data_IF_430503223956
#
_entry.id   IF_430503223956
#
_cell.length_a   1.000
_cell.length_b   1.000
_cell.length_c   1.000
_cell.angle_alpha   90.00
_cell.angle_beta   90.00
_cell.angle_gamma   90.00
#
_symmetry.space_group_name_H-M   'P 1'
#
loop_
_entity.id
_entity.type
_entity.pdbx_description
1 polymer ?
#
# COMPACT_ATOMS: atom_id res chain seq x y z
N UNK A 1 -26.78 -2.76 14.44
CA UNK A 1 -26.04 -2.99 13.33
C UNK A 1 -24.88 -1.96 13.36
N UNK A 2 -23.23 -2.58 12.74
CA UNK A 2 -22.07 -1.82 12.32
C UNK A 2 -22.88 -1.07 11.36
N UNK A 3 -22.58 0.18 10.69
CA UNK A 3 -22.85 0.59 9.44
C UNK A 3 -21.86 -0.19 8.06
N UNK A 4 -22.89 -0.45 7.26
CA UNK A 4 -21.84 -0.97 6.27
C UNK A 4 -21.08 -0.09 5.76
N UNK A 5 -19.81 -0.41 5.04
CA UNK A 5 -18.80 0.39 4.77
C UNK A 5 -18.27 -0.23 3.33
N UNK A 6 -18.51 0.99 2.12
CA UNK A 6 -18.36 0.52 0.71
C UNK A 6 -17.11 1.18 0.02
N UNK A 7 -16.69 0.91 -0.75
CA UNK A 7 -15.22 1.61 -2.05
C UNK A 7 -16.41 2.31 -2.99
N UNK A 8 -16.16 3.15 -3.70
CA UNK A 8 -16.85 4.01 -4.66
C UNK A 8 -15.71 4.53 -5.63
N UNK A 9 -14.49 4.78 -5.35
CA UNK A 9 -13.30 5.87 -5.89
C UNK A 9 -11.96 4.74 -5.55
N UNK A 10 -11.29 4.72 -6.08
CA UNK A 10 -9.71 4.21 -6.31
C UNK A 10 -8.89 4.89 -6.93
N UNK A 11 -7.61 5.19 -6.71
CA UNK A 11 -6.58 6.27 -7.11
C UNK A 11 -5.26 5.28 -6.95
N UNK A 12 -4.30 5.20 -8.51
CA UNK A 12 -3.03 4.85 -8.13
C UNK A 12 -2.21 5.56 -8.71
N UNK A 13 -0.77 5.57 -8.05
CA UNK A 13 0.46 5.87 -8.63
C UNK A 13 1.25 5.00 -8.89
N UNK A 14 2.01 4.48 -9.33
CA UNK A 14 3.04 3.16 -9.17
C UNK A 14 3.94 2.99 -10.42
N UNK A 15 4.75 2.19 -10.26
CA UNK A 15 6.10 2.28 -11.36
C UNK A 15 5.65 1.35 -12.59
N UNK A 16 4.39 1.04 -12.45
CA UNK A 16 3.64 0.24 -13.78
C UNK A 16 2.61 1.07 -14.58
N UNK A 17 2.18 1.77 -13.97
CA UNK A 17 1.49 2.77 -13.97
C UNK A 17 0.83 4.16 -12.91
N UNK A 18 0.09 5.37 -13.70
CA UNK A 18 -0.11 6.31 -12.68
C UNK A 18 -1.65 6.52 -12.78
N UNK A 19 -1.92 6.08 -13.06
CA UNK A 19 -3.90 5.33 -12.74
C UNK A 19 -3.83 4.10 -12.61
N UNK A 20 -5.02 3.44 -11.81
CA UNK A 20 -5.64 1.90 -11.64
C UNK A 20 -5.60 1.43 -12.88
N UNK A 21 -6.28 1.64 -13.98
CA UNK A 21 -6.63 1.23 -15.21
C UNK A 21 -5.05 0.69 -15.53
N UNK A 22 -4.08 1.53 -15.56
CA UNK A 22 -2.78 1.24 -16.25
C UNK A 22 -1.66 0.51 -15.58
N UNK A 23 -2.31 0.47 -14.25
CA UNK A 23 -1.34 -0.14 -12.95
C UNK A 23 -2.67 -1.67 -13.29
N UNK A 24 -3.33 -1.74 -13.27
CA UNK A 24 -3.89 -3.14 -12.94
C UNK A 24 -3.75 -3.70 -14.48
N UNK A 25 -3.77 -3.09 -15.60
CA UNK A 25 -3.15 -3.66 -16.70
C UNK A 25 -1.89 -4.17 -16.88
N UNK A 26 -0.53 -3.48 -15.96
CA UNK A 26 0.34 -3.98 -15.84
C UNK A 26 0.33 -4.91 -15.35
N UNK A 27 -0.31 -5.24 -13.77
CA UNK A 27 -0.18 -6.71 -13.70
C UNK A 27 -0.61 -8.09 -13.90
N UNK A 28 -1.86 -7.26 -14.87
CA UNK A 28 -2.18 -9.03 -15.84
C UNK A 28 -0.72 -9.11 -17.22
N UNK A 29 0.07 -8.34 -17.51
CA UNK A 29 0.86 -8.36 -18.21
C UNK A 29 1.80 -8.52 -18.14
N UNK A 30 2.06 -8.83 -16.54
CA UNK A 30 3.17 -9.05 -15.57
C UNK A 30 4.25 -8.07 -15.97
N UNK A 31 4.51 -6.66 -16.02
CA UNK A 31 5.09 -5.83 -16.43
C UNK A 31 5.63 -5.60 -14.89
N UNK A 32 7.16 -5.76 -15.20
CA UNK A 32 7.91 -5.35 -14.12
C UNK A 32 8.82 -3.78 -13.93
N UNK A 33 8.35 -3.40 -12.88
CA UNK A 33 8.62 -1.27 -13.34
C UNK A 33 10.02 -1.30 -12.45
N UNK A 34 10.46 -2.09 -12.08
CA UNK A 34 12.11 -2.43 -11.18
C UNK A 34 12.69 -2.32 -12.32
N UNK A 35 14.08 -1.50 -11.95
CA UNK A 35 15.38 -0.95 -12.95
C UNK A 35 16.31 -0.54 -12.34
N UNK A 36 17.24 0.43 -12.86
CA UNK A 36 18.69 1.02 -11.96
C UNK A 36 18.05 2.12 -11.49
N UNK A 37 18.31 2.56 -10.52
CA UNK A 37 17.92 3.75 -9.99
C UNK A 37 18.68 5.37 -10.24
N UNK A 38 17.90 5.70 -10.92
CA UNK A 38 18.09 7.13 -12.33
C UNK A 38 18.55 8.35 -11.86
N UNK A 39 17.47 8.57 -9.95
CA UNK A 39 17.53 9.61 -9.07
C UNK A 39 19.09 10.15 -8.38
N UNK A 40 20.25 9.42 -8.58
CA UNK A 40 21.54 9.20 -8.25
C UNK A 40 22.26 8.49 -8.46
N UNK A 41 23.72 9.04 -8.27
CA UNK A 41 25.05 7.84 -8.84
C UNK A 41 24.95 6.93 -8.07
N UNK A 42 24.63 5.55 -7.97
CA UNK A 42 25.09 4.29 -7.70
C UNK A 42 25.82 3.64 -7.27
N UNK A 43 27.28 3.90 -8.26
CA UNK A 43 28.57 3.49 -8.21
C UNK A 43 29.24 2.99 -7.24
N UNK A 44 28.99 3.88 -6.04
CA UNK A 44 29.40 3.04 -4.37
C UNK A 44 28.59 2.10 -4.02
N UNK A 45 27.59 2.32 -4.67
CA UNK A 45 25.87 1.47 -4.03
C UNK A 45 26.01 -0.02 -4.03
N UNK A 46 25.72 -1.01 -3.77
CA UNK A 46 25.53 -2.51 -3.40
C UNK A 46 24.29 -2.88 -4.00
N UNK A 47 23.24 -1.88 -3.42
CA UNK A 47 21.52 -2.06 -4.46
C UNK A 47 21.59 -0.82 -5.02
N UNK A 48 21.47 -1.56 -6.46
CA UNK A 48 21.56 -0.39 -7.60
C UNK A 48 20.02 -0.58 -8.74
N UNK A 49 19.31 -1.10 -7.88
CA UNK A 49 17.74 -1.53 -8.96
C UNK A 49 16.68 -0.88 -7.81
N UNK A 50 15.94 0.00 -7.93
CA UNK A 50 14.72 0.24 -7.23
C UNK A 50 13.48 0.28 -8.65
N UNK A 51 11.99 0.27 -7.88
CA UNK A 51 10.63 0.45 -8.60
C UNK A 51 10.58 1.85 -8.47
N UNK A 52 10.94 3.15 -9.15
CA UNK A 52 10.64 4.18 -9.41
C UNK A 52 9.79 4.50 -10.48
N UNK A 53 8.80 5.72 -9.81
CA UNK A 53 7.26 6.22 -10.78
C UNK A 53 7.58 6.60 -11.78
N UNK A 54 7.37 6.41 -13.28
CA UNK A 54 7.76 6.73 -14.40
C UNK A 54 6.68 7.87 -15.12
N UNK A 55 7.06 9.09 -15.98
CA UNK A 55 6.09 9.79 -16.38
C UNK A 55 5.42 10.44 -15.27
N UNK A 56 5.53 10.86 -13.96
CA UNK A 56 4.71 11.54 -13.74
C UNK A 56 5.14 13.17 -13.91
N UNK A 57 4.10 13.75 -14.20
CA UNK A 57 4.08 14.94 -14.21
C UNK A 57 2.71 15.55 -12.85
N UNK A 58 3.25 16.42 -11.61
CA UNK A 58 2.52 16.81 -10.98
C UNK A 58 1.49 17.89 -11.30
N UNK A 59 1.72 18.32 -12.40
CA UNK A 59 1.03 19.64 -13.34
C UNK A 59 -0.43 19.19 -13.68
N UNK A 60 -0.14 17.83 -14.30
CA UNK A 60 -1.69 17.36 -14.60
C UNK A 60 -2.76 17.14 -13.38
N UNK A 61 -2.18 17.16 -12.28
CA UNK A 61 -2.57 16.44 -10.93
C UNK A 61 -3.32 18.25 -9.83
N UNK A 62 -2.11 19.02 -9.95
CA UNK A 62 -2.44 19.82 -8.80
C UNK A 62 -1.98 21.30 -9.45
N UNK A 63 -1.73 22.69 -9.37
CA UNK A 63 -1.08 23.50 -9.53
C UNK A 63 -0.03 23.64 -9.44
N UNK A 64 1.13 24.21 -10.31
CA UNK A 64 2.08 24.62 -10.27
C UNK A 64 2.84 24.77 -9.23
N UNK A 65 2.21 26.08 -8.31
CA UNK A 65 2.80 26.58 -6.92
C UNK A 65 2.12 25.52 -5.94
N UNK A 66 1.31 24.82 -5.75
CA UNK A 66 1.13 23.53 -5.25
C UNK A 66 2.32 22.70 -5.24
N UNK A 67 2.25 22.39 -6.00
CA UNK A 67 3.40 21.26 -6.43
C UNK A 67 4.85 21.73 -5.56
N UNK A 68 5.21 22.80 -6.41
CA UNK A 68 6.69 23.14 -5.76
C UNK A 68 6.52 23.05 -3.73
N UNK A 69 5.05 23.14 -3.63
CA UNK A 69 5.65 23.06 -1.56
C UNK A 69 5.24 21.88 -1.39
N UNK A 70 5.44 20.92 -2.05
CA UNK A 70 5.06 19.68 -1.29
C UNK A 70 6.25 18.56 -2.20
N UNK A 71 6.71 17.37 -1.63
CA UNK A 71 7.70 16.51 -1.81
C UNK A 71 6.75 15.55 -2.29
N UNK A 72 7.38 15.25 -3.16
CA UNK A 72 6.81 13.59 -4.21
C UNK A 72 6.09 12.57 -3.36
N UNK A 73 6.17 12.62 -2.56
CA UNK A 73 5.03 11.77 -1.58
C UNK A 73 3.76 12.16 -1.37
N UNK A 74 3.50 13.39 -1.44
CA UNK A 74 2.42 14.18 -0.95
C UNK A 74 2.19 14.45 -2.33
N UNK A 75 2.81 14.57 -2.98
CA UNK A 75 2.17 15.17 -4.63
C UNK A 75 2.16 13.76 -5.35
N UNK A 76 2.01 12.40 -5.18
CA UNK A 76 1.51 11.28 -5.09
C UNK A 76 0.36 10.63 -4.24
N UNK A 77 0.25 11.23 -3.51
CA UNK A 77 -1.29 10.92 -2.34
C UNK A 77 -2.20 12.07 -2.77
N UNK A 78 -1.91 12.96 -3.15
CA UNK A 78 -2.70 13.99 -4.39
C UNK A 78 -3.36 13.62 -5.62
N UNK A 79 -2.26 12.70 -6.02
CA UNK A 79 -2.58 12.94 -7.68
C UNK A 79 -3.53 10.96 -7.60
N UNK A 80 -3.24 10.27 -6.51
CA UNK A 80 -4.16 9.05 -6.50
C UNK A 80 -5.68 9.66 -5.71
N UNK A 81 -5.82 10.56 -4.85
CA UNK A 81 -6.64 10.56 -4.20
C UNK A 81 -7.48 11.49 -5.41
N UNK A 82 -7.29 12.55 -6.27
CA UNK A 82 -7.95 13.29 -6.91
C UNK A 82 -8.52 11.92 -7.92
N UNK A 83 -8.06 11.03 -8.77
CA UNK A 83 -8.53 10.04 -9.08
C UNK A 83 -9.55 9.08 -8.56
N UNK A 84 -9.27 8.73 -7.70
CA UNK A 84 -10.15 7.94 -6.48
C UNK A 84 -11.64 9.13 -6.15
N UNK A 85 -10.95 10.67 -6.06
CA UNK A 85 -12.91 11.33 -6.04
C UNK A 85 -13.04 11.71 -7.60
N UNK A 86 -12.65 11.68 -8.42
CA UNK A 86 -13.49 11.51 -9.67
C UNK A 86 -13.91 10.20 -10.03
N UNK A 87 -13.11 9.11 -9.56
CA UNK A 87 -13.94 8.12 -10.06
C UNK A 87 -15.33 7.71 -9.30
N UNK A 88 -15.13 7.83 -7.62
CA UNK A 88 -16.21 8.13 -6.70
C UNK A 88 -17.38 8.92 -7.04
N UNK A 89 -17.34 9.76 -8.16
CA UNK A 89 -18.25 10.98 -8.22
C UNK A 89 -18.93 11.87 -6.95
N UNK A 90 -18.18 11.86 -6.15
CA UNK A 90 -18.39 12.85 -4.87
C UNK A 90 -18.24 14.20 -5.50
N UNK A 91 -19.84 14.80 -5.14
CA UNK A 91 -19.99 16.43 -5.42
C UNK A 91 -19.46 17.02 -4.40
N UNK A 92 -18.48 18.02 -3.77
CA UNK A 92 -17.85 18.46 -2.40
C UNK A 92 -19.03 20.16 -2.56
N UNK A 93 -19.32 20.38 -3.23
CA UNK A 93 -20.74 21.29 -3.39
C UNK A 93 -21.84 21.12 -2.57
N UNK A 94 -22.30 19.44 -2.83
CA UNK A 94 -23.54 18.73 -2.36
C UNK A 94 -23.12 18.19 -1.08
N UNK A 95 -22.17 17.76 0.06
CA UNK A 95 -21.28 17.45 0.80
C UNK A 95 -21.31 18.22 2.32
N UNK A 96 -21.67 18.24 3.21
CA UNK A 96 -20.60 18.40 4.24
C UNK A 96 -19.28 18.27 4.51
N UNK A 97 -18.40 18.91 4.23
CA UNK A 97 -16.92 19.53 3.75
C UNK A 97 -16.38 18.18 5.66
N UNK A 98 -17.22 18.51 6.51
CA UNK A 98 -16.93 17.99 8.15
C UNK A 98 -17.16 16.81 8.02
N UNK A 99 -17.96 15.94 7.13
CA UNK A 99 -18.47 14.80 6.78
C UNK A 99 -17.31 14.35 6.36
N UNK A 100 -16.53 14.62 5.45
CA UNK A 100 -15.50 13.98 4.16
C UNK A 100 -14.15 14.34 4.82
N UNK A 101 -13.90 12.92 5.59
CA UNK A 101 -12.17 12.69 6.11
C UNK A 101 -11.17 12.73 5.34
N UNK A 102 -9.84 12.53 6.24
CA UNK A 102 -8.32 11.70 5.05
C UNK A 102 -7.90 11.28 6.00
N UNK A 103 -7.73 9.59 5.70
CA UNK A 103 -6.23 8.96 6.82
C UNK A 103 -6.02 8.38 5.45
N UNK A 104 -4.51 9.32 4.97
CA UNK A 104 -3.56 8.62 4.26
C UNK A 104 -2.00 8.85 4.70
N UNK A 105 -1.33 7.94 4.80
CA UNK A 105 -0.74 7.71 5.94
C UNK A 105 1.07 7.50 4.72
N UNK A 106 1.88 8.09 5.24
CA UNK A 106 3.30 7.85 4.94
C UNK A 106 4.10 7.03 5.60
N UNK A 107 5.02 6.11 5.85
CA UNK A 107 5.58 5.60 6.63
C UNK A 107 6.92 6.44 7.00
N UNK A 108 7.91 7.30 6.36
CA UNK A 108 9.16 8.05 6.81
C UNK A 108 8.55 9.74 6.65
N UNK A 109 7.50 9.80 5.41
CA UNK A 109 7.84 10.92 5.17
C UNK A 109 9.11 11.53 3.94
N UNK A 110 9.07 12.65 4.07
CA UNK A 110 10.53 13.12 2.94
C UNK A 110 11.59 12.61 3.49
N UNK A 111 12.50 11.88 2.83
CA UNK A 111 14.18 11.86 3.02
C UNK A 111 14.87 12.82 1.98
N UNK A 112 14.12 13.31 0.86
CA UNK A 112 14.88 14.08 -0.30
C UNK A 112 15.22 15.43 0.27
N UNK A 113 14.15 16.09 1.68
CA UNK A 113 13.81 17.32 1.70
C UNK A 113 14.77 17.46 2.79
N UNK A 114 15.03 16.31 3.71
CA UNK A 114 15.67 15.96 4.93
C UNK A 114 17.26 16.16 4.45
N UNK A 115 17.58 15.02 3.25
CA UNK A 115 19.34 15.37 2.92
C UNK A 115 19.59 16.78 2.36
N UNK A 116 18.83 17.35 1.47
CA UNK A 116 19.20 18.57 0.83
C UNK A 116 19.30 19.56 1.76
N UNK A 117 18.25 19.24 2.88
CA UNK A 117 18.62 20.69 3.58
C UNK A 117 19.45 20.69 4.80
N UNK A 118 19.75 19.20 5.21
CA UNK A 118 21.19 19.18 5.86
C UNK A 118 22.42 19.45 5.22
N UNK A 119 22.17 19.36 3.94
CA UNK A 119 23.46 19.66 3.28
C UNK A 119 23.72 21.28 3.34
N UNK A 120 22.62 21.73 3.24
CA UNK A 120 22.68 23.54 2.77
C UNK A 120 23.25 23.62 4.46
N UNK A 121 22.54 23.09 5.81
CA UNK A 121 23.03 23.61 6.87
C UNK A 121 24.16 23.78 7.31
N UNK A 122 25.06 22.10 6.57
CA UNK A 122 26.28 21.52 6.75
C UNK A 122 27.49 23.28 5.99
N UNK A 123 26.81 23.26 5.06
CA UNK A 123 27.46 24.09 3.58
C UNK A 123 27.66 25.91 3.87
N UNK A 124 26.58 26.07 4.30
CA UNK A 124 25.84 27.37 4.03
C UNK A 124 25.34 28.03 5.96
N UNK A 125 25.08 27.07 6.97
CA UNK A 125 24.67 27.73 8.31
C UNK A 125 23.29 27.56 8.01
N UNK A 126 22.37 27.79 9.66
CA UNK A 126 21.26 27.70 9.53
C UNK A 126 20.40 28.96 9.13
N UNK A 127 20.81 29.57 8.85
CA UNK A 127 19.85 30.48 7.69
C UNK A 127 19.37 30.51 6.21
N UNK A 128 19.92 29.40 5.82
CA UNK A 128 19.62 28.73 4.47
C UNK A 128 19.13 27.87 4.44
N UNK A 129 18.88 27.34 5.50
CA UNK A 129 17.60 26.21 5.73
C UNK A 129 16.37 26.70 5.27
N UNK A 130 15.59 25.46 3.91
CA UNK A 130 14.48 25.98 3.85
C UNK A 130 13.15 26.45 4.96
N UNK A 131 12.66 27.34 4.75
CA UNK A 131 11.42 27.42 6.27
C UNK A 131 10.46 27.07 5.73
N UNK A 132 10.36 25.71 4.85
CA UNK A 132 9.50 24.83 4.59
C UNK A 132 9.83 23.43 4.88
N UNK A 133 10.65 23.31 5.53
CA UNK A 133 11.53 21.77 5.28
C UNK A 133 10.63 21.22 6.31
N UNK A 134 9.92 21.80 7.25
CA UNK A 134 9.32 20.84 8.78
C UNK A 134 7.44 20.84 7.33
N UNK A 135 7.04 21.28 7.31
CA UNK A 135 5.89 20.94 6.46
C UNK A 135 5.94 19.92 5.15
N UNK A 136 7.64 19.99 4.89
CA UNK A 136 7.81 19.05 3.35
C UNK A 136 8.40 17.74 3.97
N UNK A 137 8.87 17.97 5.00
CA UNK A 137 9.36 16.88 6.03
C UNK A 137 8.44 15.61 6.46
N UNK A 138 7.21 16.02 7.02
CA UNK A 138 6.61 15.59 8.22
C UNK A 138 5.53 14.86 7.50
N UNK A 139 5.33 13.03 7.99
CA UNK A 139 4.70 12.09 7.01
C UNK A 139 3.05 12.67 7.08
N UNK A 140 2.88 13.07 7.93
CA UNK A 140 1.14 13.58 7.96
C UNK A 140 0.71 14.71 6.84
N UNK A 141 1.46 15.31 6.23
CA UNK A 141 1.70 16.36 5.19
C UNK A 141 1.14 15.64 3.54
N UNK A 142 1.12 13.94 3.69
CA UNK A 142 0.24 13.06 2.69
C UNK A 142 -1.08 13.79 2.75
N UNK A 143 -1.76 13.47 4.16
CA UNK A 143 -3.30 13.26 4.67
C UNK A 143 -3.33 15.01 4.33
N UNK A 144 -2.49 16.46 4.76
CA UNK A 144 -2.81 17.32 4.98
C UNK A 144 -2.78 18.31 3.86
N UNK A 145 -2.00 17.67 2.87
CA UNK A 145 -2.24 18.26 1.45
C UNK A 145 -3.52 17.87 0.47
N UNK A 146 -3.91 16.43 0.94
CA UNK A 146 -4.79 15.87 -0.07
C UNK A 146 -6.05 16.60 0.74
N UNK A 147 -6.10 16.79 1.87
CA UNK A 147 -7.31 17.40 2.50
C UNK A 147 -6.98 19.12 1.74
N UNK A 148 -6.54 20.03 2.11
CA UNK A 148 -5.98 21.27 1.47
C UNK A 148 -6.90 21.33 0.18
N UNK A 149 -6.18 20.30 -0.58
CA UNK A 149 -6.45 20.24 -2.47
C UNK A 149 -7.94 20.26 -2.82
N UNK A 150 -8.69 19.05 -1.90
CA UNK A 150 -10.09 18.94 -2.18
C UNK A 150 -11.09 19.88 -1.02
N UNK A 151 -10.51 20.17 -0.09
CA UNK A 151 -11.97 21.38 0.95
C UNK A 151 -12.42 19.94 1.72
N UNK A 152 -11.47 18.95 1.96
CA UNK A 152 -11.91 18.27 3.18
C UNK A 152 -11.60 18.88 4.75
N UNK A 153 -12.85 18.91 5.23
CA UNK A 153 -12.76 19.17 6.37
C UNK A 153 -13.16 18.27 7.43
N UNK A 154 -13.35 16.82 7.07
CA UNK A 154 -13.73 16.16 8.40
C UNK A 154 -12.31 15.85 9.55
N UNK A 155 -12.30 14.21 9.95
CA UNK A 155 -10.94 14.27 10.64
C UNK A 155 -10.08 14.00 9.38
N UNK A 156 -8.75 14.74 9.74
CA UNK A 156 -7.76 14.23 8.53
C UNK A 156 -6.31 14.04 9.87
N UNK A 157 -6.11 12.59 9.60
CA UNK A 157 -5.13 12.36 10.35
C UNK A 157 -4.24 11.47 9.71
N UNK A 158 -2.92 11.13 10.07
CA UNK A 158 -1.73 9.73 9.55
C UNK A 158 -2.22 8.71 10.38
N UNK A 159 -1.53 7.82 10.01
CA UNK A 159 -1.15 6.53 10.72
C UNK A 159 -0.19 5.98 10.03
N UNK A 160 1.15 5.84 11.69
CA UNK A 160 2.40 5.61 10.86
C UNK A 160 2.69 4.29 11.85
N UNK A 161 2.62 3.38 10.87
CA UNK A 161 2.69 1.89 11.20
C UNK A 161 3.85 0.82 9.87
N UNK A 162 5.51 2.09 9.38
CA UNK A 162 6.03 1.33 8.73
C UNK A 162 5.28 0.51 7.31
N UNK A 163 5.50 -0.38 7.10
CA UNK A 163 5.46 -0.78 6.05
C UNK A 163 3.81 -1.56 5.73
N UNK A 164 3.07 -1.17 7.03
CA UNK A 164 1.88 -1.37 7.33
C UNK A 164 1.18 -0.40 6.97
N UNK A 165 1.35 1.05 6.87
CA UNK A 165 0.65 1.98 7.15
C UNK A 165 -0.28 2.13 5.92
N UNK A 166 -0.69 2.11 4.75
CA UNK A 166 -1.63 2.12 4.04
C UNK A 166 -2.37 1.63 4.77
N UNK A 167 -2.63 0.15 4.74
CA UNK A 167 -3.40 -0.97 5.37
C UNK A 167 -4.11 -0.30 6.83
N UNK A 168 -3.25 0.08 7.74
CA UNK A 168 -3.70 0.69 8.51
C UNK A 168 -4.61 1.98 8.69
N UNK A 169 -4.19 2.88 7.44
CA UNK A 169 -4.84 4.03 6.95
C UNK A 169 -6.17 3.89 6.32
N UNK A 170 -6.58 2.44 5.87
CA UNK A 170 -7.54 2.26 5.57
C UNK A 170 -8.45 1.29 6.27
N UNK A 171 -7.69 0.60 7.41
CA UNK A 171 -8.56 0.16 8.30
C UNK A 171 -8.90 0.81 9.40
N UNK A 172 -8.28 2.22 9.85
CA UNK A 172 -8.57 3.56 10.88
C UNK A 172 -9.68 4.36 10.10
N UNK A 173 -9.47 4.41 8.81
CA UNK A 173 -10.85 5.33 7.76
C UNK A 173 -11.96 4.28 8.09
N UNK A 174 -12.12 3.24 7.93
CA UNK A 174 -12.75 2.38 7.87
C UNK A 174 -13.79 2.19 8.96
N UNK A 175 -13.04 2.15 10.30
CA UNK A 175 -13.78 2.28 11.44
C UNK A 175 -14.36 3.74 12.00
N UNK A 176 -13.95 4.50 11.66
CA UNK A 176 -14.03 6.05 11.14
C UNK A 176 -15.85 6.05 10.79
N UNK A 177 -15.49 5.38 9.72
CA UNK A 177 -17.20 5.28 9.22
C UNK A 177 -18.29 4.55 10.19
N UNK A 178 -17.42 3.06 10.40
CA UNK A 178 -18.64 2.53 10.98
C UNK A 178 -18.95 2.71 12.51
N UNK A 179 -18.02 4.03 13.06
CA UNK A 179 -18.73 4.96 14.65
C UNK A 179 -19.27 6.22 14.19
N UNK A 180 -19.98 6.24 12.70
CA UNK A 180 -20.92 7.59 12.79
C UNK A 180 -19.87 8.90 12.72
N UNK A 181 -18.70 8.84 12.80
CA UNK A 181 -17.55 9.80 12.67
C UNK A 181 -17.39 10.89 11.57
N UNK A 182 -17.39 10.19 10.21
CA UNK A 182 -17.39 10.24 9.35
C UNK A 182 -18.51 9.49 8.11
N UNK A 183 -18.77 10.47 7.28
CA UNK A 183 -19.91 9.24 6.56
C UNK A 183 -18.84 8.96 4.76
N UNK A 184 -18.00 9.83 4.73
CA UNK A 184 -16.99 9.64 3.75
C UNK A 184 -15.05 9.80 4.19
N UNK A 185 -14.44 9.10 3.54
CA UNK A 185 -12.69 8.99 4.29
C UNK A 185 -12.50 8.79 2.82
N UNK A 186 -11.52 9.25 2.61
CA UNK A 186 -10.18 9.36 1.63
C UNK A 186 -9.02 8.84 2.19
N UNK A 187 -8.80 7.36 1.55
CA UNK A 187 -7.77 6.45 2.50
C UNK A 187 -6.93 5.59 2.27
N UNK A 188 -5.54 5.62 2.35
CA UNK A 188 -4.72 4.55 1.87
C UNK A 188 -3.33 5.23 2.15
N UNK A 189 -2.09 5.33 1.65
CA UNK A 189 -0.78 5.26 1.75
C UNK A 189 0.20 5.73 0.52
N UNK A 190 0.77 6.74 0.90
CA UNK A 190 1.67 7.37 -0.22
C UNK A 190 3.27 7.36 0.21
N UNK A 191 4.12 7.08 -0.66
CA UNK A 191 6.11 6.95 -0.29
C UNK A 191 6.37 7.23 -1.50
N UNK A 192 7.98 8.19 -0.78
CA UNK A 192 8.98 8.84 -1.71
C UNK A 192 10.34 8.31 -1.39
N UNK A 193 10.96 7.24 -1.41
CA UNK A 193 11.77 7.42 -0.32
C UNK A 193 12.85 6.77 -1.02
N UNK A 194 13.36 6.48 -2.32
CA UNK A 194 14.43 5.93 -3.76
C UNK A 194 15.08 7.55 -3.19
N UNK A 195 16.03 7.26 -2.11
CA UNK A 195 16.93 8.30 -1.89
C UNK A 195 18.41 8.06 -1.34
N UNK A 196 19.47 8.79 -1.63
CA UNK A 196 20.89 7.98 -1.25
C UNK A 196 20.70 7.31 0.20
N UNK A 197 20.30 8.49 1.49
CA UNK A 197 19.78 7.90 2.64
C UNK A 197 19.43 6.64 2.67
N UNK A 198 17.84 6.70 2.24
CA UNK A 198 17.21 5.79 1.93
C UNK A 198 17.94 4.27 1.90
N UNK A 199 18.18 4.24 0.72
CA UNK A 199 19.00 2.75 0.24
C UNK A 199 19.58 2.73 0.74
N UNK A 200 20.96 3.24 1.44
CA UNK A 200 21.84 3.51 2.24
C UNK A 200 21.77 2.55 3.56
N UNK A 201 20.76 3.19 4.25
CA UNK A 201 19.72 2.93 5.46
C UNK A 201 19.47 1.59 5.48
N UNK A 202 18.67 1.13 4.85
CA UNK A 202 17.85 0.08 4.03
C UNK A 202 18.82 -1.39 3.84
N UNK A 203 20.20 -0.93 2.91
CA UNK A 203 21.43 -1.41 2.61
C UNK A 203 21.83 -2.08 3.54
N UNK A 204 22.35 -1.03 4.51
CA UNK A 204 23.24 -1.24 5.75
C UNK A 204 22.15 -2.37 6.29
N UNK A 205 20.46 -2.44 6.46
CA UNK A 205 20.22 -3.50 7.34
C UNK A 205 19.82 -4.80 7.11
N UNK A 206 20.52 -5.18 5.81
CA UNK A 206 20.76 -6.43 4.75
C UNK A 206 19.44 -6.58 4.29
N UNK A 207 18.36 -5.30 4.18
CA UNK A 207 16.89 -6.24 3.55
C UNK A 207 16.88 -5.66 2.17
N UNK A 208 17.48 -4.92 1.77
CA UNK A 208 17.51 -5.05 0.03
C UNK A 208 18.16 -5.97 -0.54
N UNK A 209 17.78 -6.16 -1.70
CA UNK A 209 18.41 -7.06 -2.94
C UNK A 209 19.32 -6.20 -3.59
N UNK A 210 20.60 -7.19 -3.80
CA UNK A 210 21.61 -6.45 -4.38
C UNK A 210 21.99 -7.06 -5.53
N UNK A 211 20.66 -7.50 -6.51
CA UNK A 211 20.93 -8.15 -7.27
C UNK A 211 20.93 -7.38 -8.61
N UNK A 212 21.77 -7.37 -9.75
CA UNK A 212 21.84 -6.54 -11.33
C UNK A 212 20.72 -7.33 -11.86
N UNK A 213 20.30 -7.80 -11.83
CA UNK A 213 18.56 -8.45 -12.44
C UNK A 213 17.62 -8.29 -12.44
N UNK A 214 17.37 -7.13 -12.92
CA UNK A 214 15.69 -6.82 -12.84
C UNK A 214 14.74 -7.29 -12.67
N UNK A 215 14.58 -9.03 -13.84
CA UNK A 215 13.82 -9.55 -13.83
C UNK A 215 13.49 -10.58 -12.45
N UNK A 216 14.41 -10.64 -11.51
CA UNK A 216 15.07 -11.40 -10.48
C UNK A 216 14.94 -10.58 -9.01
N UNK A 217 15.00 -9.12 -9.17
CA UNK A 217 15.24 -8.47 -7.91
C UNK A 217 14.17 -8.60 -6.99
N UNK A 218 12.83 -8.65 -7.41
CA UNK A 218 11.79 -8.64 -6.28
C UNK A 218 10.73 -10.24 -7.05
N UNK A 219 11.40 -11.59 -6.04
CA UNK A 219 10.86 -12.65 -6.47
C UNK A 219 10.17 -13.37 -5.25
N UNK A 220 8.98 -12.75 -4.60
CA UNK A 220 8.57 -13.53 -3.29
C UNK A 220 8.17 -15.08 -3.50
N UNK A 221 8.26 -15.61 -1.91
CA UNK A 221 8.67 -16.63 -2.04
C UNK A 221 9.33 -17.80 -2.91
N UNK A 222 10.21 -17.40 -3.44
CA UNK A 222 11.26 -18.08 -4.40
C UNK A 222 12.35 -18.44 -3.78
N UNK A 223 12.85 -19.40 -4.49
CA UNK A 223 14.42 -19.84 -3.02
C UNK A 223 15.28 -19.30 -3.17
N UNK A 224 15.69 -18.41 -4.51
CA UNK A 224 16.71 -17.04 -4.85
C UNK A 224 16.63 -16.07 -4.30
N UNK A 225 15.06 -15.59 -4.00
CA UNK A 225 14.89 -14.33 -3.11
C UNK A 225 16.33 -14.15 -1.82
N UNK A 226 16.35 -12.97 -1.95
CA UNK A 226 17.46 -12.34 -0.95
C UNK A 226 17.29 -10.91 -0.32
N UNK A 227 15.99 -10.92 -0.58
CA UNK A 227 15.72 -9.04 0.16
C UNK A 227 14.57 -8.34 -1.00
N UNK A 228 13.85 -7.19 -0.45
CA UNK A 228 12.71 -6.46 -1.07
C UNK A 228 13.98 -5.42 -2.03
N UNK A 229 12.98 -4.75 -2.98
CA UNK A 229 13.51 -3.77 -4.10
C UNK A 229 12.46 -2.67 -3.32
N UNK A 230 13.26 -1.48 -2.84
CA UNK A 230 12.23 -0.78 -2.58
C UNK A 230 11.63 0.18 -3.73
N UNK A 231 10.30 0.74 -3.37
CA UNK A 231 9.76 1.09 -4.32
C UNK A 231 9.16 2.58 -4.25
N UNK A 232 7.95 3.12 -4.89
CA UNK A 232 7.60 4.34 -4.32
C UNK A 232 6.38 4.89 -4.95
N UNK A 233 5.26 5.49 -4.68
CA UNK A 233 4.40 5.59 -5.02
C UNK A 233 2.95 6.13 -4.30
N UNK A 234 1.91 6.01 -4.85
CA UNK A 234 0.18 6.25 -3.81
C UNK A 234 -0.56 4.95 -4.23
N UNK A 235 -1.13 4.52 -3.35
CA UNK A 235 -2.38 3.93 -3.55
C UNK A 235 -3.51 4.06 -2.57
N UNK A 236 -4.69 5.28 -3.32
CA UNK A 236 -5.92 5.44 -2.07
C UNK A 236 -7.38 5.19 -2.81
N UNK A 237 -8.21 5.20 -1.82
CA UNK A 237 -9.47 4.71 -1.97
C UNK A 237 -10.33 5.67 -1.77
N UNK A 238 -11.47 5.68 -1.93
CA UNK A 238 -12.73 6.74 -1.34
C UNK A 238 -13.83 5.72 -0.98
N UNK A 239 -13.73 5.88 1.05
CA UNK A 239 -14.66 4.38 1.60
C UNK A 239 -15.69 5.67 1.83
N UNK A 240 -16.92 5.34 1.37
CA UNK A 240 -18.14 5.44 1.99
C UNK A 240 -19.18 4.68 3.20
N UNK A 241 -19.69 5.27 3.88
CA UNK A 241 -20.99 4.36 4.57
C UNK A 241 -22.23 4.23 3.46
N UNK A 242 -22.56 2.86 3.60
CA UNK A 242 -23.65 2.22 2.13
C UNK A 242 -24.67 2.98 2.37
N UNK A 243 -25.47 4.31 3.22
CA UNK A 243 -26.44 4.87 2.95
C UNK A 243 -26.03 6.10 2.36
N UNK A 244 -25.12 6.40 3.08
CA UNK A 244 -24.45 7.97 1.88
C UNK A 244 -24.40 7.47 0.50
N UNK A 245 -23.36 6.25 0.14
CA UNK A 245 -23.20 5.96 -0.80
C UNK A 245 -24.76 5.52 -1.94
N UNK A 246 -25.61 5.11 -0.86
CA UNK A 246 -26.92 4.78 -1.74
C UNK A 246 -27.54 5.93 -2.42
N UNK A 247 -27.40 6.99 -1.10
CA UNK A 247 -28.85 8.19 -1.53
C UNK A 247 -28.47 9.09 -2.33
N UNK A 248 -27.14 8.93 -2.59
CA UNK A 248 -26.57 9.85 -3.97
C UNK A 248 -26.07 9.03 -5.17
N UNK A 249 -26.52 7.73 -5.42
CA UNK A 249 -26.46 6.95 -6.47
C UNK A 249 -25.42 6.54 -6.91
N UNK A 250 -24.08 6.28 -5.88
CA UNK A 250 -22.60 6.35 -6.40
C UNK A 250 -22.51 4.52 -6.93
N UNK A 251 -21.57 4.77 -7.55
CA UNK A 251 -21.46 3.40 -8.01
C UNK A 251 -20.52 2.28 -7.54
N UNK A 252 -21.25 1.52 -6.52
CA UNK A 252 -20.13 0.72 -4.97
C UNK A 252 -19.33 -0.51 -6.69
N UNK A 253 -17.80 -0.22 -5.84
CA UNK A 253 -17.20 -1.06 -6.68
C UNK A 253 -17.00 -2.46 -5.54
N UNK A 254 -17.12 -2.54 -4.14
CA UNK A 254 -16.54 -3.34 -3.21
C UNK A 254 -17.45 -2.91 -2.04
N UNK A 255 -17.03 -3.64 -1.23
CA UNK A 255 -17.58 -3.34 0.67
C UNK A 255 -16.49 -4.24 1.47
N UNK A 256 -15.74 -3.11 2.41
CA UNK A 256 -15.10 -3.82 3.22
C UNK A 256 -15.49 -4.30 4.33
N UNK A 257 -15.30 -5.57 5.06
CA UNK A 257 -16.14 -5.95 5.72
C UNK A 257 -15.31 -6.32 6.64
N UNK A 258 -13.71 -5.89 6.98
CA UNK A 258 -13.08 -6.75 8.34
C UNK A 258 -12.04 -6.11 7.95
N UNK A 259 -11.58 -5.65 9.40
CA UNK A 259 -10.38 -5.10 9.55
C UNK A 259 -9.26 -5.92 10.79
N UNK A 260 -8.10 -6.31 10.52
CA UNK A 260 -7.35 -6.93 11.90
C UNK A 260 -6.17 -6.38 11.73
N UNK A 261 -5.60 -5.97 13.27
CA UNK A 261 -4.84 -5.34 13.70
C UNK A 261 -4.01 -5.59 14.43
N UNK A 262 -2.37 -6.29 14.84
CA UNK A 262 -1.62 -6.75 15.96
C UNK A 262 -0.18 -6.04 15.80
N UNK A 263 0.79 -6.94 16.54
CA UNK A 263 1.96 -6.22 17.03
C UNK A 263 2.42 -7.34 17.15
N UNK A 264 3.29 -8.41 16.66
CA UNK A 264 4.98 -8.95 17.32
C UNK A 264 4.99 -9.16 18.47
N UNK A 265 4.90 -7.74 18.88
CA UNK A 265 5.89 -7.29 20.25
C UNK A 265 7.27 -8.36 20.30
N UNK A 266 8.11 -8.41 19.07
CA UNK A 266 9.27 -9.84 19.58
C UNK A 266 10.73 -9.53 18.69
N UNK A 267 11.03 -8.44 17.74
CA UNK A 267 11.91 -7.79 17.22
C UNK A 267 11.89 -6.79 16.60
N UNK A 268 12.58 -5.52 16.46
CA UNK A 268 12.51 -4.17 15.24
C UNK A 268 12.03 -4.68 13.86
N UNK A 269 12.83 -5.56 13.58
CA UNK A 269 12.63 -5.36 12.13
C UNK A 269 12.32 -6.74 11.63
N UNK A 270 12.33 -7.92 12.09
CA UNK A 270 12.13 -9.41 11.66
C UNK A 270 10.72 -9.24 12.34
N UNK A 271 9.74 -10.44 11.34
CA UNK A 271 8.42 -10.54 12.13
C UNK A 271 8.71 -12.33 12.81
N UNK A 272 7.72 -11.95 13.70
CA UNK A 272 7.92 -13.57 14.82
C UNK A 272 7.67 -14.73 13.77
N UNK A 273 8.70 -15.47 14.15
CA UNK A 273 9.27 -17.01 14.06
C UNK A 273 8.19 -18.28 13.78
N UNK A 274 7.11 -17.93 14.12
CA UNK A 274 6.14 -18.61 14.53
C UNK A 274 5.38 -18.13 13.87
N UNK A 275 5.33 -16.78 12.88
CA UNK A 275 4.11 -16.39 12.37
C UNK A 275 2.41 -15.86 13.10
N UNK A 276 2.81 -16.12 14.35
CA UNK A 276 1.24 -15.94 15.13
C UNK A 276 0.60 -14.75 15.05
N UNK A 277 1.60 -13.71 15.28
CA UNK A 277 0.95 -12.09 15.50
C UNK A 277 0.18 -11.93 13.85
N UNK A 278 1.05 -12.22 12.81
CA UNK A 278 0.24 -11.97 11.05
C UNK A 278 -1.17 -13.05 11.43
N UNK A 279 -0.78 -13.95 11.83
CA UNK A 279 -1.77 -15.15 11.74
C UNK A 279 -3.48 -14.38 12.71
N UNK A 280 -2.99 -13.78 13.87
CA UNK A 280 -4.03 -12.99 14.50
C UNK A 280 -4.71 -11.97 14.02
N UNK A 281 -3.84 -11.27 13.36
CA UNK A 281 -4.29 -10.32 12.17
C UNK A 281 -5.19 -10.22 11.53
N UNK A 282 -5.40 -12.04 10.93
CA UNK A 282 -6.49 -12.41 9.81
C UNK A 282 -7.63 -13.13 10.49
N UNK A 283 -7.10 -13.48 11.48
CA UNK A 283 -8.32 -13.59 12.61
C UNK A 283 -9.31 -12.93 12.70
N UNK A 284 -8.37 -12.23 13.26
CA UNK A 284 -9.08 -10.41 13.82
C UNK A 284 -10.16 -9.66 12.78
N UNK A 285 -9.14 -9.99 11.47
CA UNK A 285 -10.46 -9.41 10.20
C UNK A 285 -11.35 -10.64 9.76
N UNK A 286 -11.34 -11.78 10.03
CA UNK A 286 -12.44 -12.68 9.87
C UNK A 286 -13.26 -12.75 10.73
N UNK A 287 -12.66 -12.51 12.22
CA UNK A 287 -14.12 -12.12 12.78
C UNK A 287 -14.92 -10.95 12.52
N UNK A 288 -14.43 -9.87 12.20
CA UNK A 288 -15.20 -8.87 12.33
C UNK A 288 -15.52 -8.92 11.01
N UNK A 289 -15.29 -9.64 10.31
CA UNK A 289 -16.13 -9.59 8.84
C UNK A 289 -17.32 -10.62 9.27
N UNK A 290 -17.21 -11.20 10.02
CA UNK A 290 -18.06 -12.40 10.50
C UNK A 290 -18.12 -13.42 9.28
N UNK A 291 -16.94 -13.77 8.90
CA UNK A 291 -16.81 -15.03 8.23
C UNK A 291 -15.80 -15.93 8.57
N UNK A 292 -15.33 -16.50 8.05
CA UNK A 292 -14.67 -18.26 8.22
C UNK A 292 -13.67 -18.46 6.96
N UNK A 293 -12.81 -18.97 7.38
CA UNK A 293 -11.45 -19.08 6.57
C UNK A 293 -11.99 -19.57 5.28
N UNK A 294 -13.19 -20.47 5.00
CA UNK A 294 -13.77 -21.29 4.07
C UNK A 294 -13.96 -19.96 2.77
N UNK A 295 -14.30 -19.10 3.11
CA UNK A 295 -15.14 -17.68 2.26
C UNK A 295 -13.92 -17.05 1.88
N UNK A 296 -12.31 -17.18 2.14
CA UNK A 296 -11.78 -16.46 1.47
C UNK A 296 -10.92 -17.40 0.03
N UNK A 297 -11.00 -16.42 -0.71
CA UNK A 297 -11.08 -16.75 -2.53
C UNK A 297 -9.26 -16.56 -2.90
N UNK A 298 -9.01 -15.60 -1.91
CA UNK A 298 -7.40 -14.59 -2.41
C UNK A 298 -6.66 -14.20 -1.53
N UNK A 299 -5.76 -14.25 -1.10
CA UNK A 299 -4.75 -13.42 -0.35
C UNK A 299 -3.65 -12.55 -1.05
N UNK A 300 -3.87 -11.17 -1.18
CA UNK A 300 -3.15 -10.51 -1.45
C UNK A 300 -1.68 -10.13 -0.53
N UNK A 301 -0.66 -10.93 -0.29
CA UNK A 301 0.19 -11.08 1.24
C UNK A 301 1.29 -9.93 0.82
N UNK A 302 1.94 -9.71 2.05
CA UNK A 302 2.96 -9.14 2.06
C UNK A 302 3.83 -9.47 1.30
N UNK A 303 4.57 -10.71 1.43
CA UNK A 303 5.60 -11.08 0.34
C UNK A 303 6.16 -9.94 -0.81
N UNK A 304 7.37 -9.94 0.74
CA UNK A 304 8.38 -8.72 0.49
C UNK A 304 9.43 -9.13 -0.38
N UNK A 305 9.66 -10.69 -1.17
CA UNK A 305 11.15 -11.15 -1.76
C UNK A 305 11.73 -11.52 -0.21
N UNK A 306 11.69 -11.03 1.10
CA UNK A 306 12.63 -11.96 2.23
C UNK A 306 12.89 -12.74 2.63
N UNK A 307 13.81 -13.66 2.95
CA UNK A 307 13.83 -14.86 3.19
C UNK A 307 13.10 -15.05 4.30
N UNK A 308 13.37 -13.99 5.45
CA UNK A 308 12.69 -14.56 6.74
C UNK A 308 10.76 -13.94 6.61
N UNK A 309 10.65 -12.97 6.11
CA UNK A 309 9.33 -12.62 6.04
C UNK A 309 7.94 -13.39 5.25
N UNK A 310 8.81 -13.97 3.95
CA UNK A 310 7.93 -14.84 2.98
C UNK A 310 7.70 -16.11 3.44
N UNK A 311 8.96 -16.78 4.34
CA UNK A 311 8.83 -17.86 5.11
C UNK A 311 7.88 -18.11 6.48
N UNK A 312 7.53 -17.07 6.95
CA UNK A 312 7.08 -16.35 8.35
C UNK A 312 5.60 -16.47 7.82
N UNK A 313 5.68 -15.14 6.81
CA UNK A 313 4.04 -15.39 6.52
C UNK A 313 3.48 -16.56 5.80
N UNK A 314 3.80 -17.29 5.24
CA UNK A 314 3.54 -18.67 4.87
C UNK A 314 2.69 -19.50 6.43
N UNK A 315 3.93 -19.59 7.18
CA UNK A 315 2.80 -19.96 8.38
C UNK A 315 1.89 -19.58 9.39
N UNK A 316 1.77 -17.71 8.99
CA UNK A 316 0.88 -16.79 9.36
C UNK A 316 -0.21 -17.44 8.30
N UNK A 317 0.05 -17.70 7.04
CA UNK A 317 -1.64 -18.13 6.56
C UNK A 317 -1.90 -19.44 6.33
N UNK A 318 -1.09 -20.67 6.98
CA UNK A 318 -1.80 -21.63 7.17
C UNK A 318 -1.85 -21.82 8.56
N UNK A 319 -1.64 -20.73 9.52
CA UNK A 319 -2.16 -20.89 11.16
C UNK A 319 -3.82 -20.46 10.58
N UNK A 320 -3.79 -19.18 10.09
CA UNK A 320 -5.12 -18.11 10.20
C UNK A 320 -6.18 -19.38 9.51
N UNK A 321 -5.61 -19.74 8.23
CA UNK A 321 -6.91 -20.89 7.32
C UNK A 321 -6.85 -22.15 7.42
N UNK A 322 -5.51 -22.55 8.41
CA UNK A 322 -6.04 -24.29 7.95
C UNK A 322 -6.16 -24.74 7.14
N UNK A 323 -6.46 -25.52 6.70
CA UNK A 323 -6.68 -26.53 5.56
C UNK A 323 -6.86 -26.09 4.27
N UNK A 324 -7.50 -25.04 4.58
CA UNK A 324 -8.32 -24.23 3.35
C UNK A 324 -6.84 -23.23 2.67
N UNK A 325 -6.05 -22.76 3.68
CA UNK A 325 -4.45 -22.06 2.94
C UNK A 325 -4.21 -22.52 1.88
N UNK A 326 -4.40 -24.26 1.65
CA UNK A 326 -4.03 -25.14 0.42
C UNK A 326 -4.98 -25.24 -0.87
N UNK A 327 -6.10 -24.21 -0.63
CA UNK A 327 -7.32 -23.93 -1.67
C UNK A 327 -6.93 -22.83 -2.28
N UNK A 328 -7.29 -21.48 -1.50
CA UNK A 328 -6.70 -20.33 -1.54
C UNK A 328 -5.87 -19.68 -2.23
N UNK A 329 -5.87 -19.07 -3.60
CA UNK A 329 -4.50 -18.41 -3.95
C UNK A 329 -4.03 -17.47 -3.57
N UNK A 330 -2.62 -17.51 -3.80
CA UNK A 330 -1.92 -16.38 -3.02
C UNK A 330 -1.25 -15.28 -4.00
N UNK A 331 -0.96 -14.22 -3.89
CA UNK A 331 0.58 -13.55 -4.53
C UNK A 331 1.21 -12.64 -4.12
N UNK A 332 2.11 -11.65 -4.26
CA UNK A 332 2.56 -10.36 -3.94
C UNK A 332 2.80 -9.62 -5.27
N UNK A 333 2.31 -8.66 -5.21
CA UNK A 333 2.30 -7.88 -6.35
C UNK A 333 3.37 -6.89 -6.17
N UNK A 334 4.26 -7.25 -4.81
CA UNK A 334 5.86 -6.27 -5.06
C UNK A 334 6.71 -7.48 -6.12
N UNK A 335 6.16 -8.22 -6.69
CA UNK A 335 7.03 -8.66 -7.61
C UNK A 335 7.03 -7.96 -8.41
N UNK A 336 6.58 -6.79 -9.11
CA UNK A 336 6.07 -5.97 -10.21
C UNK A 336 6.38 -4.84 -9.99
N UNK A 337 6.26 -4.50 -8.48
CA UNK A 337 6.35 -2.91 -8.44
C UNK A 337 7.35 -2.48 -6.99
N UNK A 338 7.68 -3.67 -6.94
CA UNK A 338 9.13 -3.19 -5.57
C UNK A 338 8.05 -3.14 -4.31
N UNK A 339 8.88 -2.80 -3.39
CA UNK A 339 7.94 -2.66 -1.82
C UNK A 339 8.12 -1.19 -1.76
N UNK A 340 6.88 -0.39 -1.93
CA UNK A 340 6.38 0.80 -1.87
C UNK A 340 6.26 1.60 -0.37
N UNK A 341 6.83 0.61 0.30
CA UNK A 341 6.72 0.92 2.09
C UNK A 341 5.52 1.37 2.62
N UNK A 342 5.22 2.67 3.11
CA UNK A 342 3.58 3.32 3.58
C UNK A 342 3.22 2.97 2.93
N UNK A 343 3.04 3.38 1.31
CA UNK A 343 2.05 3.01 0.39
C UNK A 343 1.53 1.76 -0.29
N UNK A 344 2.36 0.98 0.10
CA UNK A 344 2.20 -0.47 -0.15
C UNK A 344 1.31 -1.14 -0.28
N UNK A 345 0.74 -0.99 1.23
CA UNK A 345 -0.83 -1.60 1.59
C UNK A 345 -1.89 -0.83 0.78
N UNK A 346 -1.97 0.31 0.70
CA UNK A 346 -2.85 1.15 -0.76
C UNK A 346 -3.28 0.23 -1.86
N UNK A 347 -2.05 0.22 -2.41
CA UNK A 347 -2.05 -0.53 -3.84
C UNK A 347 -2.19 -1.30 -3.70
N UNK A 348 -1.78 -2.72 -2.77
CA UNK A 348 -2.65 -3.82 -2.23
C UNK A 348 -4.10 -4.11 -2.28
N UNK A 349 -4.75 -3.45 -1.91
CA UNK A 349 -5.96 -3.32 -1.17
C UNK A 349 -6.87 -2.90 -2.60
N UNK A 350 -5.90 -2.08 -3.12
CA UNK A 350 -6.90 -1.68 -5.26
C UNK A 350 -6.62 -3.06 -5.66
N UNK A 351 -5.53 -3.71 -5.46
CA UNK A 351 -4.96 -4.79 -6.16
C UNK A 351 -6.42 -6.07 -5.59
N UNK A 352 -6.95 -6.15 -4.97
CA UNK A 352 -7.46 -7.23 -4.59
C UNK A 352 -9.19 -6.44 -4.62
N UNK A 353 -9.49 -5.25 -4.88
CA UNK A 353 -10.79 -5.00 -5.06
C UNK A 353 -11.20 -5.18 -6.71
N UNK A 354 -9.75 -4.81 -7.81
CA UNK A 354 -10.00 -5.13 -9.39
C UNK A 354 -10.08 -6.83 -8.82
N UNK A 355 -9.44 -7.63 -8.52
CA UNK A 355 -9.13 -8.70 -8.68
C UNK A 355 -10.96 -9.14 -8.38
N UNK A 356 -11.54 -8.68 -7.66
CA UNK A 356 -12.95 -9.10 -7.35
C UNK A 356 -13.81 -8.67 -8.66
N UNK A 357 -13.54 -7.70 -8.97
CA UNK A 357 -13.97 -7.07 -10.01
C UNK A 357 -14.05 -7.48 -11.38
N UNK A 358 -12.90 -7.77 -11.75
CA UNK A 358 -12.28 -8.69 -12.82
C UNK A 358 -12.39 -10.37 -12.96
N UNK A 359 -12.21 -10.56 -11.62
CA UNK A 359 -12.16 -12.36 -11.80
C UNK A 359 -10.83 -12.94 -12.24
N UNK A 360 -9.80 -12.08 -11.30
CA UNK A 360 -8.85 -12.34 -11.89
C UNK A 360 -7.67 -12.32 -10.83
N UNK A 361 -6.79 -12.71 -10.69
CA UNK A 361 -5.13 -12.52 -9.86
C UNK A 361 -4.27 -13.09 -10.57
N UNK A 362 -3.56 -12.20 -10.55
CA UNK A 362 -2.42 -11.66 -11.19
C UNK A 362 -1.31 -12.79 -10.54
N UNK A 363 -0.24 -13.27 -11.19
CA UNK A 363 0.99 -14.15 -11.27
C UNK A 363 1.72 -13.09 -10.13
N UNK A 364 2.73 -14.06 -9.15
CA UNK A 364 3.77 -13.53 -8.46
C UNK A 364 4.88 -13.64 -9.72
N UNK A 365 5.15 -12.65 -10.28
CA UNK A 365 6.12 -12.41 -11.37
C UNK A 365 7.51 -13.06 -10.46
N UNK A 366 8.45 -13.90 -11.79
CA UNK A 366 9.08 -14.23 -11.53
C UNK A 366 9.63 -15.18 -10.36
N UNK A 367 8.45 -15.61 -9.72
CA UNK A 367 8.52 -16.91 -8.54
C UNK A 367 8.95 -17.93 -9.99
N UNK A 368 10.18 -18.89 -10.05
CA UNK A 368 10.09 -20.17 -10.62
C UNK A 368 10.09 -21.13 -10.18
N UNK A 369 10.80 -21.29 -8.75
CA UNK A 369 10.45 -22.41 -7.42
C UNK A 369 10.38 -21.92 -6.22
N UNK A 370 9.29 -22.60 -5.45
CA UNK A 370 9.09 -22.13 -4.11
C UNK A 370 10.18 -22.41 -3.14
N UNK A 371 10.78 -21.81 -2.36
CA UNK A 371 11.50 -21.64 -0.93
C UNK A 371 11.12 -22.46 0.07
N UNK A 372 11.97 -23.10 0.47
CA UNK A 372 11.69 -24.31 1.43
C UNK A 372 10.64 -23.34 2.48
N UNK A 373 9.94 -24.00 2.87
CA UNK A 373 8.86 -24.12 3.93
C UNK A 373 8.24 -23.14 2.76
N UNK A 374 8.24 -22.67 1.09
CA UNK A 374 7.25 -21.34 0.73
C UNK A 374 6.36 -22.61 -0.23
N UNK A 375 5.41 -23.47 0.62
CA UNK A 375 4.57 -24.59 -0.20
C UNK A 375 3.00 -24.56 -0.60
N UNK A 376 2.62 -23.21 -0.37
CA UNK A 376 1.01 -22.50 -0.86
C UNK A 376 1.23 -22.46 -2.13
N UNK A 377 -0.03 -22.35 -2.98
CA UNK A 377 -0.22 -21.87 -4.26
C UNK A 377 0.06 -20.03 -4.24
N UNK A 378 0.99 -19.53 -4.54
CA UNK A 378 1.66 -18.45 -4.64
C UNK A 378 1.46 -18.00 -6.43
N UNK A 379 0.66 -18.43 -6.85
CA UNK A 379 -0.36 -18.07 -8.70
C UNK A 379 0.91 -17.82 -9.46
N UNK A 380 1.69 -18.94 -9.43
CA UNK A 380 2.80 -19.03 -10.66
C UNK A 380 2.45 -19.02 -12.03
N UNK A 381 3.10 -18.24 -13.00
CA UNK A 381 3.15 -18.21 -14.46
C UNK A 381 2.17 -16.96 -14.68
N UNK A 382 1.43 -16.89 -15.48
CA UNK A 382 0.87 -16.12 -15.94
C UNK A 382 -1.28 -15.74 -15.03
N UNK A 383 -1.32 -16.00 -14.01
CA UNK A 383 -2.52 -15.55 -13.15
C UNK A 383 -3.66 -16.63 -13.45
N UNK A 384 -4.69 -16.22 -12.61
CA UNK A 384 -5.65 -17.24 -13.12
C UNK A 384 -7.00 -16.56 -13.19
N UNK A 385 -7.60 -16.91 -14.08
CA UNK A 385 -8.82 -16.40 -14.11
C UNK A 385 -10.15 -17.32 -13.24
N UNK A 386 -10.61 -16.62 -12.22
CA UNK A 386 -11.62 -17.15 -11.38
C UNK A 386 -12.69 -16.46 -10.54
N UNK A 387 -13.74 -17.09 -10.18
CA UNK A 387 -14.56 -15.85 -9.06
C UNK A 387 -13.62 -16.00 -7.99
N UNK A 388 -13.66 -14.43 -7.74
CA UNK A 388 -13.23 -13.62 -6.07
C UNK A 388 -14.31 -12.80 -5.78
N UNK A 389 -15.07 -13.44 -4.47
CA UNK A 389 -16.12 -12.96 -4.09
C UNK A 389 -15.40 -12.47 -2.84
N UNK A 390 -14.11 -12.94 -2.10
CA UNK A 390 -13.70 -12.30 -1.05
C UNK A 390 -11.81 -12.33 -0.62
N UNK A 391 -11.58 -11.23 -0.74
CA UNK A 391 -10.13 -11.35 -0.91
C UNK A 391 -9.78 -10.37 0.70
N UNK A 392 -8.52 -10.75 0.81
CA UNK A 392 -7.39 -10.52 2.14
C UNK A 392 -6.51 -9.99 1.69
N UNK A 393 -6.15 -9.19 2.69
CA UNK A 393 -4.67 -7.75 2.35
C UNK A 393 -3.92 -8.35 3.41
N UNK A 394 -2.68 -8.50 3.36
CA UNK A 394 -1.96 -8.52 4.17
C UNK A 394 -0.81 -7.75 4.12
N UNK A 395 -0.44 -7.02 5.59
CA UNK A 395 0.83 -6.40 5.16
C UNK A 395 1.43 -6.21 6.91
N UNK A 396 2.41 -6.52 6.81
CA UNK A 396 3.43 -6.92 8.08
C UNK A 396 4.55 -5.19 7.88
N UNK A 397 4.89 -4.73 9.20
CA UNK A 397 5.32 -3.96 9.43
C UNK A 397 6.80 -3.92 10.60
N UNK A 398 8.06 -3.57 9.40
CA UNK A 398 9.21 -3.30 11.20
C UNK A 398 8.52 -2.79 12.41
N UNK A 399 8.62 -3.12 13.20
CA UNK A 399 8.55 -2.92 14.80
C UNK A 399 7.01 -3.86 14.96
N UNK A 400 7.02 -5.21 14.02
CA UNK A 400 6.23 -5.94 14.36
C UNK A 400 4.76 -5.56 14.16
N UNK A 401 4.50 -4.74 12.96
CA UNK A 401 3.44 -3.61 13.00
C UNK A 401 2.16 -5.25 11.75
N UNK A 402 1.37 -5.63 12.12
CA UNK A 402 1.00 -6.84 11.32
C UNK A 402 -0.91 -6.02 11.02
N UNK A 403 -1.35 -6.07 10.05
CA UNK A 403 -2.53 -5.40 9.68
C UNK A 403 -3.28 -6.22 8.32
N UNK A 404 -4.52 -6.78 8.71
CA UNK A 404 -5.31 -7.16 7.44
C UNK A 404 -6.48 -6.63 6.99
N UNK A 405 -6.60 -6.72 6.02
CA UNK A 405 -7.62 -5.73 5.97
C UNK A 405 -8.93 -7.21 4.92
N UNK A 406 -9.74 -7.16 5.02
CA UNK A 406 -10.79 -7.97 3.94
C UNK A 406 -12.09 -7.16 3.41
N UNK A 407 -12.08 -7.42 2.37
CA UNK A 407 -12.83 -6.70 0.95
C UNK A 407 -13.83 -7.65 0.29
N UNK A 408 -14.90 -7.75 0.02
CA UNK A 408 -15.87 -8.31 -0.80
C UNK A 408 -16.55 -7.73 -1.68
N UNK A 409 -17.06 -8.77 -2.49
CA UNK A 409 -17.88 -8.65 -3.52
C UNK A 409 -19.03 -7.88 -3.01
N UNK A 410 -19.35 -6.75 -3.61
CA UNK A 410 -20.90 -5.69 -2.99
C UNK A 410 -22.15 -6.53 -3.01
N UNK A 411 -23.20 -6.75 -2.30
CA UNK A 411 -24.24 -6.80 -2.88
C UNK A 411 -25.57 -6.83 -1.64
N UNK A 412 -26.78 -6.45 -2.32
CA UNK A 412 -27.28 -5.79 -2.04
C UNK A 412 -28.10 -5.99 -0.46
#
# INVERSE_FOLDING_TARGET
MKTRVVVTGMGAITPIGNDVESFWQGLKDKTVGIGPITYFDTTEYKCKLAAEVKGFDPKQYMDAKAARRMEAFSQFAVAASKEALEQSGIDMEKEDPYRVGVCVGSGIGSLQAMEKDVKKLNEKGPSRVNPLLVPLMISNMAAGNVAIQFGLKGKCFNVVTACATGTHSIGEAFRSIQYGEADVMVAGGAEASITPIGIAGFTSLTALNTTEDASRASIPFDEDRNGFVMGEGAGVVVLESLEHAKARGANILAEVVGYGATCDAFHITSPAEDGSGAARAMENAMKDAGITAEDIDYVNAHGTSTHHNDLFETKAIRLALGDHAEKVKINSTKSMIGHLLGAAGGVEFITCVKSIQDGFVHATAGLEKPGEGCDLDYTMGDGVSMNVDVAISNSLGFGGHNASLIVKKFSE
#
